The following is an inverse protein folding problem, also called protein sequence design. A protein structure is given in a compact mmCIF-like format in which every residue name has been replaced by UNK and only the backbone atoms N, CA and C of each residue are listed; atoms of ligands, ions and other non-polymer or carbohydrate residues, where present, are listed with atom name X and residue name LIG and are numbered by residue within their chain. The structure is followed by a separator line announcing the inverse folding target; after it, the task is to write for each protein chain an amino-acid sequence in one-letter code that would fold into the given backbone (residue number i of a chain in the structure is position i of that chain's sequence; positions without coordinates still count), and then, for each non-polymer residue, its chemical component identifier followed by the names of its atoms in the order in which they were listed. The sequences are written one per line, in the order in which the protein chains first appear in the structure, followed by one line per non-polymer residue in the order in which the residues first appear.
data_IF_873622369832
#
_entry.id   IF_873622369832
#
_cell.length_a   1.000
_cell.length_b   1.000
_cell.length_c   1.000
_cell.angle_alpha   90.00
_cell.angle_beta   90.00
_cell.angle_gamma   90.00
#
_symmetry.space_group_name_H-M   'P 1'
#
loop_
_entity.id
_entity.type
_entity.pdbx_description
1 polymer ?
#
# COMPACT_ATOMS: atom_id res chain seq x y z
N UNK A 1 11.17 -23.83 -7.61
CA UNK A 1 11.47 -22.67 -6.72
C UNK A 1 10.09 -22.94 -5.26
N UNK A 2 10.93 -22.75 -4.46
CA UNK A 2 9.88 -22.87 -3.06
C UNK A 2 8.68 -21.30 -3.17
N UNK A 3 7.65 -21.09 -3.84
CA UNK A 3 6.82 -20.24 -3.98
C UNK A 3 6.84 -19.05 -2.78
N UNK A 4 6.43 -19.20 -1.41
CA UNK A 4 6.76 -18.55 -0.36
C UNK A 4 8.02 -18.17 0.47
N UNK A 5 8.48 -17.36 0.25
CA UNK A 5 9.64 -16.27 0.59
C UNK A 5 9.26 -15.14 1.11
N UNK A 6 8.64 -14.88 0.89
CA UNK A 6 8.24 -13.26 1.26
C UNK A 6 7.35 -12.55 2.60
N UNK A 7 6.15 -13.54 2.59
CA UNK A 7 4.93 -13.74 3.63
C UNK A 7 4.85 -14.67 4.44
N UNK A 8 4.12 -14.93 5.27
CA UNK A 8 3.55 -15.71 6.40
C UNK A 8 2.33 -16.54 5.53
N UNK A 9 2.84 -18.13 5.64
CA UNK A 9 2.17 -19.03 5.08
C UNK A 9 2.00 -20.24 6.27
N UNK A 10 0.76 -20.87 6.27
CA UNK A 10 -0.05 -21.82 7.05
C UNK A 10 0.16 -22.83 6.33
N UNK A 11 0.65 -24.02 6.66
CA UNK A 11 0.60 -25.02 5.39
C UNK A 11 0.19 -26.79 5.64
N UNK A 12 -1.05 -26.00 7.07
CA UNK A 12 -0.94 -27.68 7.81
C UNK A 12 -2.66 -28.26 7.29
N UNK A 13 -3.05 -27.96 6.33
CA UNK A 13 -4.56 -28.50 5.31
C UNK A 13 -3.40 -29.72 4.53
N UNK A 14 -3.86 -31.36 5.00
CA UNK A 14 -3.65 -32.13 4.42
C UNK A 14 -2.17 -32.81 5.12
N UNK A 15 -1.82 -33.45 4.75
CA UNK A 15 -0.29 -33.62 4.58
C UNK A 15 0.72 -32.27 5.35
N UNK A 16 0.62 -32.49 6.88
CA UNK A 16 1.32 -31.00 7.65
C UNK A 16 2.73 -30.35 7.12
N UNK A 17 3.22 -29.33 6.07
CA UNK A 17 4.33 -29.01 5.96
C UNK A 17 4.33 -27.78 7.03
N UNK A 18 3.56 -28.16 7.90
CA UNK A 18 4.10 -26.52 8.93
C UNK A 18 3.05 -25.02 8.85
N UNK A 19 4.88 -24.50 8.91
CA UNK A 19 4.01 -22.86 9.29
C UNK A 19 5.21 -21.82 8.95
N UNK A 20 5.40 -21.20 8.39
CA UNK A 20 6.28 -19.69 7.88
C UNK A 20 6.15 -18.61 8.81
N UNK A 21 6.72 -18.07 9.15
CA UNK A 21 7.02 -17.33 9.07
C UNK A 21 8.35 -16.05 8.41
N UNK A 22 7.59 -15.31 7.51
CA UNK A 22 8.27 -14.15 6.41
C UNK A 22 8.58 -13.56 7.04
N UNK A 23 9.96 -12.41 6.50
CA UNK A 23 10.28 -11.72 6.32
C UNK A 23 9.84 -10.19 6.61
N UNK A 24 8.94 -10.06 5.59
CA UNK A 24 8.33 -8.81 5.17
C UNK A 24 6.82 -8.67 5.70
N UNK A 25 6.32 -7.84 6.89
CA UNK A 25 5.32 -7.61 7.63
C UNK A 25 5.17 -5.92 7.60
N UNK A 26 3.59 -5.83 6.88
CA UNK A 26 3.00 -4.64 6.62
C UNK A 26 1.78 -4.68 7.55
N UNK A 27 1.78 -3.31 8.26
CA UNK A 27 0.79 -2.67 9.46
C UNK A 27 -0.01 -2.31 8.49
N UNK A 28 -1.74 -2.32 9.15
CA UNK A 28 -2.09 -1.15 8.55
C UNK A 28 -2.05 0.19 8.08
N UNK A 29 -2.77 0.64 6.79
CA UNK A 29 -2.33 2.12 6.52
C UNK A 29 -3.24 3.37 6.95
N UNK A 30 -3.34 3.77 7.40
CA UNK A 30 -4.35 4.77 7.79
C UNK A 30 -4.50 6.15 7.05
N UNK A 31 -5.25 6.97 6.44
CA UNK A 31 -5.05 7.91 5.85
C UNK A 31 -4.50 9.19 7.35
N UNK A 32 -3.93 9.96 6.40
CA UNK A 32 -2.89 11.32 7.20
C UNK A 32 -4.10 11.89 7.98
N UNK A 33 -5.44 13.08 6.55
CA UNK A 33 -6.61 13.41 7.05
C UNK A 33 -7.69 12.67 7.04
N UNK A 34 -8.75 12.96 7.79
CA UNK A 34 -9.80 12.53 7.92
C UNK A 34 -10.68 12.50 5.71
N UNK A 35 -10.90 11.50 6.05
CA UNK A 35 -11.21 10.42 4.52
C UNK A 35 -13.08 10.86 4.26
N UNK A 36 -13.31 11.44 3.97
CA UNK A 36 -14.97 11.52 3.71
C UNK A 36 -15.74 10.64 2.21
N UNK A 37 -15.96 9.00 2.87
CA UNK A 37 -16.52 8.17 1.77
C UNK A 37 -18.07 8.91 1.20
N UNK A 38 -17.96 9.08 0.10
CA UNK A 38 -19.39 9.55 -0.81
C UNK A 38 -19.93 8.18 -1.64
N UNK A 39 -21.15 8.68 -1.37
CA UNK A 39 -21.65 7.12 -2.74
C UNK A 39 -22.35 8.07 -3.44
N UNK A 40 -21.91 7.35 -4.86
CA UNK A 40 -22.32 7.68 -5.87
C UNK A 40 -23.41 6.99 -6.51
N UNK A 41 -24.93 7.27 -6.73
CA UNK A 41 -25.68 6.37 -7.36
C UNK A 41 -25.42 6.08 -8.35
N UNK A 42 -25.50 4.65 -9.10
CA UNK A 42 -25.54 4.01 -10.53
C UNK A 42 -27.12 3.48 -10.71
N UNK A 43 -27.07 3.20 -12.50
CA UNK A 43 -27.98 2.84 -12.47
C UNK A 43 -27.11 1.94 -13.59
N UNK A 44 -28.08 0.37 -13.46
CA UNK A 44 -27.91 -0.70 -14.52
C UNK A 44 -29.27 -0.78 -15.20
N UNK A 45 -28.72 -0.95 -16.78
CA UNK A 45 -30.05 -0.93 -17.36
C UNK A 45 -30.55 -2.31 -17.51
N UNK A 46 -29.46 -3.29 -17.47
CA UNK A 46 -30.07 -4.73 -17.28
C UNK A 46 -30.51 -5.23 -16.01
N UNK A 47 -31.69 -5.97 -16.00
CA UNK A 47 -32.16 -6.36 -14.74
C UNK A 47 -31.41 -8.41 -14.90
N UNK A 48 -30.84 -8.31 -13.50
CA UNK A 48 -30.60 -9.73 -13.99
C UNK A 48 -31.39 -10.49 -12.95
N UNK A 49 -32.61 -9.86 -12.07
CA UNK A 49 -33.63 -10.70 -11.51
C UNK A 49 -35.27 -10.95 -12.50
N UNK A 50 -34.92 -11.56 -13.65
CA UNK A 50 -36.14 -11.98 -14.00
C UNK A 50 -36.40 -13.39 -14.53
N UNK A 51 -38.05 -13.78 -14.42
CA UNK A 51 -37.99 -14.74 -14.87
C UNK A 51 -37.81 -15.74 -15.96
N UNK A 52 -37.11 -15.10 -16.88
CA UNK A 52 -36.15 -16.00 -18.01
C UNK A 52 -34.41 -16.15 -17.49
N UNK A 53 -34.70 -17.30 -16.69
CA UNK A 53 -33.09 -17.59 -16.29
C UNK A 53 -32.96 -18.95 -16.52
N UNK A 54 -31.47 -19.37 -17.40
CA UNK A 54 -30.97 -20.44 -17.89
C UNK A 54 -30.43 -20.77 -18.99
N UNK A 55 -29.46 -22.06 -19.20
CA UNK A 55 -28.67 -21.94 -20.00
C UNK A 55 -29.11 -21.88 -21.62
N UNK A 56 -30.18 -22.23 -21.23
CA UNK A 56 -30.96 -22.25 -22.95
C UNK A 56 -31.39 -21.32 -23.57
N UNK A 57 -31.53 -19.59 -22.66
CA UNK A 57 -32.38 -18.93 -23.06
C UNK A 57 -31.29 -17.92 -24.16
N UNK A 58 -31.50 -17.60 -25.13
CA UNK A 58 -30.69 -16.78 -26.06
C UNK A 58 -30.73 -15.35 -26.35
N UNK A 59 -30.27 -14.46 -26.80
CA UNK A 59 -30.18 -12.67 -27.13
C UNK A 59 -31.65 -12.38 -27.36
N UNK A 60 -32.14 -13.60 -28.11
CA UNK A 60 -33.11 -13.16 -28.91
C UNK A 60 -34.31 -13.07 -27.82
N UNK A 61 -35.03 -13.68 -27.16
CA UNK A 61 -35.81 -14.29 -26.30
C UNK A 61 -35.84 -13.10 -24.79
N UNK A 62 -34.00 -13.31 -24.35
CA UNK A 62 -34.25 -11.88 -23.25
C UNK A 62 -34.55 -10.13 -24.06
N UNK A 63 -34.59 -9.95 -25.38
CA UNK A 63 -34.55 -9.00 -25.86
C UNK A 63 -36.13 -8.75 -25.99
N UNK A 64 -36.92 -9.69 -26.38
CA UNK A 64 -38.16 -9.98 -26.41
C UNK A 64 -39.13 -9.87 -25.54
N UNK A 65 -38.43 -10.08 -24.02
CA UNK A 65 -38.94 -9.94 -22.82
C UNK A 65 -38.55 -8.51 -22.69
N UNK A 66 -37.55 -8.06 -22.37
CA UNK A 66 -36.80 -6.44 -22.18
C UNK A 66 -38.13 -5.68 -22.91
N UNK A 67 -37.84 -5.46 -24.20
CA UNK A 67 -39.50 -4.75 -24.57
C UNK A 67 -40.81 -4.71 -24.84
N UNK A 68 -41.09 -5.67 -23.84
CA UNK A 68 -43.00 -5.85 -23.10
C UNK A 68 -42.48 -5.60 -21.30
N UNK A 69 -41.50 -5.25 -20.84
CA UNK A 69 -41.83 -4.75 -19.64
C UNK A 69 -41.24 -3.34 -19.79
N UNK A 70 -41.65 -2.60 -18.72
CA UNK A 70 -41.82 -0.82 -18.39
C UNK A 70 -40.39 -0.64 -18.30
N UNK A 71 -40.06 0.28 -18.75
CA UNK A 71 -38.27 1.03 -18.77
C UNK A 71 -38.11 1.42 -17.54
N UNK A 72 -39.11 1.38 -16.43
CA UNK A 72 -38.61 1.78 -15.42
C UNK A 72 -37.84 0.65 -14.14
N UNK A 73 -39.21 -0.26 -14.22
CA UNK A 73 -38.50 -1.79 -13.58
C UNK A 73 -37.38 -2.39 -14.27
N UNK A 74 -36.88 -1.75 -15.50
CA UNK A 74 -35.78 -2.56 -16.00
C UNK A 74 -34.28 -1.70 -15.19
N UNK A 75 -34.65 -0.71 -14.67
CA UNK A 75 -33.34 0.16 -14.28
C UNK A 75 -33.38 -0.19 -12.70
N UNK A 76 -31.75 -1.29 -12.61
CA UNK A 76 -31.75 -1.33 -11.06
C UNK A 76 -30.57 -0.61 -10.87
N UNK A 77 -30.66 0.54 -9.26
CA UNK A 77 -29.86 1.47 -9.02
C UNK A 77 -28.41 0.66 -7.90
N UNK A 78 -27.79 1.04 -8.41
CA UNK A 78 -26.76 0.48 -7.84
C UNK A 78 -26.02 1.81 -6.64
N UNK A 79 -25.11 1.46 -6.13
CA UNK A 79 -24.19 2.51 -5.38
C UNK A 79 -23.05 2.34 -5.33
N UNK A 80 -21.98 3.14 -5.51
CA UNK A 80 -20.87 2.91 -5.48
C UNK A 80 -19.61 4.11 -4.83
N UNK A 81 -19.54 3.66 -3.39
CA UNK A 81 -18.54 4.43 -2.68
C UNK A 81 -17.25 4.75 -3.19
N UNK A 82 -16.94 5.92 -3.01
CA UNK A 82 -15.86 6.24 -3.82
C UNK A 82 -14.93 7.96 -2.42
N UNK A 83 -13.73 7.29 -2.79
CA UNK A 83 -12.97 8.57 -1.60
C UNK A 83 -12.58 9.21 -3.08
N UNK A 84 -13.00 11.02 -2.44
CA UNK A 84 -12.40 12.04 -3.42
C UNK A 84 -11.52 12.26 -3.23
N UNK A 85 -10.24 11.97 -2.38
CA UNK A 85 -9.02 12.04 -1.88
C UNK A 85 -8.84 11.37 -0.86
N UNK A 86 -7.51 11.12 -0.47
CA UNK A 86 -6.92 10.47 0.58
C UNK A 86 -5.48 10.05 0.29
N UNK A 87 -4.72 10.81 1.39
CA UNK A 87 -3.09 9.80 1.15
C UNK A 87 -2.93 9.17 2.47
N UNK A 88 -2.35 7.55 2.13
CA UNK A 88 -2.59 7.02 3.09
C UNK A 88 -1.09 6.73 2.85
N UNK A 89 -0.34 5.92 4.30
CA UNK A 89 0.79 5.92 4.71
C UNK A 89 1.12 4.75 5.18
N UNK A 90 1.54 3.61 4.12
CA UNK A 90 1.87 2.54 4.95
C UNK A 90 3.40 2.24 5.68
N UNK A 91 3.13 1.24 6.75
CA UNK A 91 4.18 1.12 7.98
C UNK A 91 4.55 -0.73 7.47
N UNK A 92 6.09 -0.39 7.13
CA UNK A 92 6.81 -1.88 6.68
C UNK A 92 7.55 -2.33 7.55
N UNK A 93 7.68 -3.67 7.78
CA UNK A 93 9.31 -4.35 8.34
C UNK A 93 9.80 -5.32 7.72
N UNK A 94 11.41 -5.19 7.99
CA UNK A 94 11.68 -6.61 7.00
C UNK A 94 12.75 -7.18 8.10
N UNK A 95 12.32 -8.14 8.61
CA UNK A 95 13.29 -8.81 9.27
C UNK A 95 14.43 -9.54 8.97
N UNK A 96 15.87 -9.17 9.37
CA UNK A 96 17.14 -9.84 8.00
C UNK A 96 16.85 -11.28 9.01
N UNK A 97 16.68 -11.65 10.26
CA UNK A 97 16.46 -12.58 11.14
C UNK A 97 15.43 -13.79 10.54
N UNK A 98 14.67 -13.31 10.35
CA UNK A 98 13.43 -14.37 9.02
C UNK A 98 13.76 -14.75 7.74
N UNK A 99 14.67 -13.58 7.45
CA UNK A 99 15.42 -13.40 6.09
C UNK A 99 16.30 -14.38 5.12
N UNK A 100 16.99 -14.88 6.77
CA UNK A 100 17.79 -15.52 6.88
C UNK A 100 17.53 -17.16 6.76
N UNK A 101 16.13 -17.50 8.12
CA UNK A 101 15.68 -18.94 7.58
C UNK A 101 14.62 -19.02 6.42
N UNK A 102 14.26 -18.41 5.73
CA UNK A 102 13.58 -18.25 3.98
C UNK A 102 14.39 -17.68 2.86
N UNK A 103 15.70 -17.83 3.19
CA UNK A 103 16.37 -17.80 1.75
C UNK A 103 15.67 -16.68 1.00
N UNK A 104 15.78 -15.67 1.99
CA UNK A 104 15.37 -14.24 1.29
C UNK A 104 16.13 -13.29 1.01
N UNK A 105 16.86 -12.85 -0.61
CA UNK A 105 17.62 -12.13 -1.00
C UNK A 105 17.75 -11.28 -1.05
N UNK A 106 18.80 -10.42 -1.74
CA UNK A 106 18.71 -9.06 -1.91
C UNK A 106 17.90 -8.41 -3.30
N UNK A 107 17.88 -9.75 -4.20
CA UNK A 107 17.10 -9.66 -5.32
C UNK A 107 15.95 -9.26 -4.73
N UNK A 108 14.92 -10.41 -4.49
CA UNK A 108 13.80 -10.39 -3.92
C UNK A 108 13.46 -9.18 -3.26
N UNK A 109 14.43 -8.60 -2.44
CA UNK A 109 14.40 -7.44 -1.99
C UNK A 109 13.77 -6.16 -3.00
N UNK A 110 14.66 -6.39 -4.01
CA UNK A 110 14.69 -5.20 -5.03
C UNK A 110 13.20 -5.59 -5.55
N UNK A 111 12.84 -6.64 -6.20
CA UNK A 111 11.39 -7.12 -6.97
C UNK A 111 10.37 -6.51 -5.66
N UNK A 112 10.54 -6.39 -4.63
CA UNK A 112 9.75 -5.99 -3.36
C UNK A 112 9.49 -4.44 -4.08
N UNK A 113 10.53 -3.55 -3.71
CA UNK A 113 10.18 -2.09 -3.86
C UNK A 113 9.74 -1.81 -5.13
N UNK A 114 10.09 -2.83 -6.83
CA UNK A 114 9.38 -2.42 -7.85
C UNK A 114 7.95 -2.86 -7.43
N UNK A 115 7.55 -4.21 -7.05
CA UNK A 115 6.37 -4.36 -6.45
C UNK A 115 5.60 -3.28 -6.14
N UNK A 116 6.20 -2.64 -4.58
CA UNK A 116 5.10 -1.59 -4.15
C UNK A 116 5.37 -0.14 -4.77
N UNK A 117 6.29 -0.07 -5.64
CA UNK A 117 6.60 1.40 -6.45
C UNK A 117 5.30 1.11 -7.78
N UNK A 118 4.91 0.05 -8.33
CA UNK A 118 4.06 -0.29 -9.80
C UNK A 118 3.20 -0.99 -8.86
N UNK A 119 2.55 -1.16 -7.78
CA UNK A 119 1.44 -1.92 -7.05
C UNK A 119 0.25 -1.23 -7.10
N UNK A 120 -0.19 -0.85 -7.81
CA UNK A 120 -1.58 -0.11 -8.40
C UNK A 120 -1.34 0.31 -9.80
N UNK A 121 -0.54 0.41 -11.18
CA UNK A 121 -0.26 0.67 -11.85
C UNK A 121 -1.04 -0.85 -12.83
N UNK A 122 -0.89 -1.57 -12.48
CA UNK A 122 -1.23 -2.91 -12.96
C UNK A 122 -3.25 -3.03 -12.32
N UNK A 123 -3.10 -2.76 -11.04
CA UNK A 123 -4.27 -3.43 -10.80
C UNK A 123 -5.82 -1.94 -10.91
N UNK A 124 -5.93 -1.81 -11.89
CA UNK A 124 -6.66 -0.79 -12.38
C UNK A 124 -8.18 -1.01 -12.20
N UNK A 125 -9.46 -0.73 -11.53
CA UNK A 125 -10.44 -0.89 -11.14
C UNK A 125 -12.01 0.12 -11.65
N UNK A 126 -12.84 -0.50 -11.75
CA UNK A 126 -14.01 0.75 -11.81
C UNK A 126 -14.38 0.85 -10.14
N UNK A 127 -13.99 -0.17 -9.03
CA UNK A 127 -14.29 0.47 -8.14
C UNK A 127 -12.70 1.04 -6.97
N UNK A 128 -11.73 0.74 -7.81
CA UNK A 128 -10.68 1.47 -7.34
C UNK A 128 -10.07 2.71 -7.76
N UNK A 129 -10.47 3.22 -8.67
CA UNK A 129 -10.29 4.50 -9.42
C UNK A 129 -8.54 4.93 -9.72
N UNK A 130 -8.39 5.80 -9.38
CA UNK A 130 -6.80 6.14 -9.60
C UNK A 130 -6.04 6.25 -8.32
N UNK A 131 -5.11 4.58 -8.47
CA UNK A 131 -4.15 4.94 -7.02
C UNK A 131 -3.01 4.87 -7.71
N UNK A 132 -2.02 5.61 -6.65
CA UNK A 132 -0.63 5.19 -7.36
C UNK A 132 0.36 5.40 -6.22
N UNK A 133 1.61 5.08 -6.10
CA UNK A 133 2.66 5.10 -5.12
C UNK A 133 3.08 6.36 -5.18
N UNK A 134 3.25 7.39 -4.05
CA UNK A 134 3.89 8.58 -4.37
C UNK A 134 5.00 8.86 -3.63
N UNK A 135 5.37 7.48 -3.07
CA UNK A 135 7.01 8.12 -2.26
C UNK A 135 7.56 6.71 -1.48
N UNK A 136 8.29 6.38 -1.77
CA UNK A 136 9.10 4.98 -0.93
C UNK A 136 10.05 5.28 -0.15
N UNK A 137 9.88 5.12 1.12
CA UNK A 137 10.96 5.86 2.67
C UNK A 137 11.57 4.23 3.02
N UNK A 138 12.55 3.97 2.66
CA UNK A 138 13.14 2.64 3.49
C UNK A 138 14.10 2.95 4.41
N UNK A 139 13.78 2.71 5.51
CA UNK A 139 15.35 2.35 6.44
C UNK A 139 16.00 1.36 6.40
N UNK A 140 17.08 1.29 6.15
CA UNK A 140 18.25 0.21 6.41
C UNK A 140 18.97 0.45 7.25
N UNK A 141 18.85 -0.57 8.72
CA UNK A 141 20.45 -0.63 9.23
C UNK A 141 21.29 -1.03 8.92
N UNK A 142 22.60 -0.81 9.04
CA UNK A 142 23.96 -1.13 8.88
C UNK A 142 24.77 -1.25 9.64
N UNK A 143 24.65 -0.31 10.81
CA UNK A 143 25.28 -0.85 12.55
C UNK A 143 26.82 0.09 12.33
N UNK A 144 26.96 0.58 13.44
CA UNK A 144 27.69 1.55 14.05
C UNK A 144 29.05 0.33 14.45
N UNK A 145 29.29 0.02 14.36
CA UNK A 145 30.30 -1.20 15.57
C UNK A 145 31.29 -0.88 14.17
N UNK A 146 32.92 -0.99 14.75
CA UNK A 146 33.97 -1.26 14.07
C UNK A 146 34.36 -1.92 13.97
N UNK A 147 33.74 -3.80 14.69
CA UNK A 147 33.99 -4.71 14.32
C UNK A 147 33.49 -5.65 13.11
N UNK A 148 33.27 -5.62 12.07
CA UNK A 148 32.65 -6.00 10.92
C UNK A 148 31.62 -6.86 11.51
N UNK A 149 32.09 -7.70 12.05
CA UNK A 149 31.29 -9.25 12.82
C UNK A 149 29.98 -8.59 13.46
N UNK A 150 30.36 -7.83 14.66
CA UNK A 150 29.58 -7.06 15.47
C UNK A 150 28.68 -6.44 14.95
N UNK A 151 29.22 -5.28 13.83
CA UNK A 151 28.12 -4.50 12.97
C UNK A 151 27.27 -4.95 12.28
N UNK A 152 27.65 -6.22 11.41
CA UNK A 152 26.28 -7.06 10.83
C UNK A 152 25.18 -7.64 11.81
N UNK A 153 25.47 -8.11 13.02
CA UNK A 153 24.39 -8.50 13.81
C UNK A 153 23.58 -7.51 14.52
N UNK A 154 24.56 -6.43 14.94
CA UNK A 154 24.04 -5.23 14.93
C UNK A 154 22.85 -4.78 14.30
N UNK A 155 23.20 -4.52 13.18
CA UNK A 155 22.19 -4.50 11.88
C UNK A 155 21.19 -5.09 11.80
N UNK A 156 21.74 -6.24 11.98
CA UNK A 156 20.54 -7.38 11.69
C UNK A 156 19.27 -7.26 12.63
N UNK A 157 19.59 -6.64 13.89
CA UNK A 157 18.79 -6.80 15.47
C UNK A 157 18.45 -5.50 15.29
N UNK A 158 18.60 -4.59 14.52
CA UNK A 158 17.89 -3.06 14.40
C UNK A 158 18.92 -2.15 15.01
N UNK A 159 19.67 -1.12 14.62
CA UNK A 159 19.83 0.05 15.03
C UNK A 159 19.54 1.22 15.84
N UNK A 160 18.24 1.16 15.41
CA UNK A 160 17.00 2.06 16.44
C UNK A 160 15.57 1.69 16.25
N UNK A 161 15.02 2.50 17.16
CA UNK A 161 13.10 1.97 17.41
C UNK A 161 12.72 1.76 16.25
N UNK A 162 11.76 0.95 15.93
CA UNK A 162 10.89 1.36 15.00
C UNK A 162 10.29 2.58 14.51
N UNK A 163 9.67 3.18 15.62
CA UNK A 163 8.63 3.96 16.03
C UNK A 163 9.34 5.41 15.71
N UNK A 164 10.61 5.45 16.46
CA UNK A 164 11.69 6.58 15.67
C UNK A 164 11.90 7.09 14.21
N UNK A 165 11.88 5.83 13.25
CA UNK A 165 12.11 5.60 11.97
C UNK A 165 10.60 5.96 11.10
N UNK A 166 9.73 5.45 11.94
CA UNK A 166 8.53 5.47 11.07
C UNK A 166 7.09 6.52 11.35
N UNK A 167 7.92 6.63 12.68
CA UNK A 167 6.54 7.73 13.19
C UNK A 167 7.14 8.93 12.04
N UNK A 168 5.94 9.70 11.40
CA UNK A 168 6.34 11.18 10.80
C UNK A 168 4.99 12.18 10.97
N UNK A 169 5.45 13.22 11.32
CA UNK A 169 4.61 14.24 11.14
C UNK A 169 3.91 14.74 10.28
N UNK A 170 2.66 14.53 11.07
CA UNK A 170 1.34 14.61 9.87
C UNK A 170 0.51 16.01 10.40
N UNK A 171 -0.26 16.52 9.27
CA UNK A 171 -1.03 17.50 9.74
C UNK A 171 -2.15 17.18 11.10
N UNK A 172 -1.84 18.64 12.10
CA UNK A 172 -2.96 18.11 13.68
C UNK A 172 -1.84 17.34 13.87
N UNK A 173 -1.10 16.33 14.14
CA UNK A 173 -0.36 15.56 15.10
C UNK A 173 0.89 15.61 14.66
N UNK A 174 1.72 16.75 15.14
CA UNK A 174 3.36 17.19 14.97
C UNK A 174 3.53 16.06 16.05
N UNK A 175 5.05 15.80 15.80
CA UNK A 175 5.99 15.01 16.08
C UNK A 175 7.22 16.03 16.05
N UNK A 176 7.88 15.98 17.38
CA UNK A 176 8.81 16.83 17.29
C UNK A 176 10.34 15.52 16.50
N UNK A 177 11.23 16.19 15.83
CA UNK A 177 12.25 15.38 15.32
C UNK A 177 12.06 14.56 14.36
N UNK A 178 10.89 14.27 13.75
CA UNK A 178 10.36 13.55 12.78
C UNK A 178 11.41 13.67 11.31
N UNK A 179 11.38 12.43 11.08
CA UNK A 179 12.71 12.52 9.91
C UNK A 179 11.77 12.42 8.39
N UNK A 180 10.80 12.53 8.82
CA UNK A 180 10.18 12.76 7.39
C UNK A 180 8.63 13.34 8.09
N UNK A 181 8.67 14.35 7.48
CA UNK A 181 7.36 15.34 7.93
C UNK A 181 6.14 15.88 6.84
N UNK A 182 4.83 15.46 6.74
CA UNK A 182 3.93 15.66 5.63
C UNK A 182 2.74 16.90 5.78
N UNK A 183 3.45 17.70 5.48
CA UNK A 183 2.55 19.17 5.46
C UNK A 183 1.51 19.57 4.49
N UNK A 184 0.44 19.96 4.82
CA UNK A 184 -0.46 20.16 4.00
C UNK A 184 0.09 21.56 3.30
N UNK A 185 0.04 22.40 2.22
CA UNK A 185 0.27 23.34 1.68
C UNK A 185 -0.51 24.60 2.25
N UNK A 186 0.71 25.74 2.79
CA UNK A 186 0.67 26.94 3.69
C UNK A 186 -1.24 27.28 2.78
N UNK A 187 -1.76 27.39 1.71
CA UNK A 187 -2.17 28.09 0.80
C UNK A 187 -3.47 27.82 0.51
N UNK A 188 -3.41 26.57 1.27
CA UNK A 188 -4.78 25.25 1.02
C UNK A 188 -6.46 25.70 1.58
N UNK A 189 -6.98 25.92 0.62
CA UNK A 189 -8.30 26.76 1.73
C UNK A 189 -9.09 24.92 1.66
N UNK A 190 -9.93 24.58 2.70
CA UNK A 190 -10.66 23.56 2.86
C UNK A 190 -9.96 21.88 2.58
N UNK A 191 -10.04 21.23 2.01
CA UNK A 191 -9.83 19.40 2.38
C UNK A 191 -9.11 19.28 1.35
N UNK A 192 -7.43 18.57 1.09
CA UNK A 192 -6.96 18.07 0.01
C UNK A 192 -8.14 17.19 -0.83
N UNK A 193 -7.43 17.33 -2.57
CA UNK A 193 -7.66 17.15 -3.89
C UNK A 193 -6.79 16.57 -4.55
N UNK A 194 -5.43 16.91 -4.15
CA UNK A 194 -4.24 16.26 -4.83
C UNK A 194 -3.38 15.98 -4.12
N UNK A 195 -2.67 15.25 -4.46
CA UNK A 195 -0.67 15.05 -3.97
C UNK A 195 -0.12 16.30 -3.80
N UNK A 196 -0.52 17.59 -5.18
CA UNK A 196 0.46 18.69 -4.85
C UNK A 196 -0.23 19.50 -3.74
N UNK A 197 -1.40 19.37 -3.19
CA UNK A 197 -2.02 20.09 -1.83
C UNK A 197 -1.18 19.45 -0.60
N UNK A 198 -0.13 18.54 -1.05
CA UNK A 198 0.84 17.87 0.47
C UNK A 198 2.26 18.44 0.08
N UNK A 199 3.05 18.75 1.17
CA UNK A 199 4.43 18.68 1.10
C UNK A 199 5.15 17.92 1.98
N UNK A 200 5.89 16.63 1.26
CA UNK A 200 6.49 15.58 1.89
C UNK A 200 7.96 16.25 2.47
N UNK A 201 8.95 16.68 3.27
CA UNK A 201 9.93 16.93 4.17
C UNK A 201 10.02 15.91 4.30
N UNK A 202 11.73 15.41 4.05
CA UNK A 202 12.64 14.77 3.89
C UNK A 202 14.11 15.17 4.97
N UNK A 203 14.52 14.37 6.53
CA UNK A 203 15.52 15.95 7.18
C UNK A 203 16.65 14.39 7.30
N UNK A 204 17.12 13.95 6.45
CA UNK A 204 18.83 13.13 6.71
C UNK A 204 19.02 13.23 8.23
N UNK A 205 19.50 14.21 8.17
CA UNK A 205 20.44 15.16 9.29
C UNK A 205 19.80 14.35 10.86
N UNK A 206 18.62 13.98 10.46
CA UNK A 206 18.10 13.26 12.40
C UNK A 206 17.87 12.30 12.17
N UNK A 207 18.23 11.29 11.35
CA UNK A 207 18.93 10.08 10.91
C UNK A 207 19.57 9.66 12.34
N UNK A 208 19.28 8.87 13.24
CA UNK A 208 19.85 8.38 14.23
C UNK A 208 21.22 7.17 13.15
N UNK A 209 22.47 7.06 14.26
CA UNK A 209 23.69 6.61 13.94
C UNK A 209 23.30 5.12 13.38
N UNK A 210 24.02 4.35 12.16
CA UNK A 210 23.92 3.44 12.00
C UNK A 210 22.77 2.92 11.14
N UNK A 211 22.06 4.32 10.60
CA UNK A 211 20.65 4.03 9.96
C UNK A 211 21.04 4.78 8.59
N UNK A 212 20.52 4.25 7.10
CA UNK A 212 20.65 4.47 6.12
C UNK A 212 19.15 4.68 5.21
N UNK A 213 18.70 5.72 4.85
CA UNK A 213 17.62 6.45 4.25
C UNK A 213 17.91 5.92 2.94
N UNK A 214 17.00 5.46 2.20
CA UNK A 214 16.96 4.75 0.66
C UNK A 214 15.45 5.86 0.46
N UNK A 215 15.46 6.35 -0.64
CA UNK A 215 14.35 7.32 -1.20
C UNK A 215 14.10 5.77 -2.96
N UNK A 216 12.96 5.36 -2.81
CA UNK A 216 11.96 4.25 -4.05
C UNK A 216 13.09 3.22 -4.42
N UNK A 217 13.84 2.68 -2.80
CA UNK A 217 14.56 1.40 -2.98
C UNK A 217 15.86 1.58 -3.12
N UNK A 218 16.02 3.18 -3.61
CA UNK A 218 17.91 3.70 -4.01
C UNK A 218 18.35 4.78 -2.91
N UNK A 219 19.35 4.39 -2.70
CA UNK A 219 20.30 5.70 -2.22
C UNK A 219 20.09 6.74 -2.85
N UNK A 220 19.67 7.65 -2.48
CA UNK A 220 19.27 9.10 -3.00
C UNK A 220 20.57 9.89 -3.90
N UNK A 221 20.57 9.98 -5.19
CA UNK A 221 21.57 10.73 -5.80
C UNK A 221 21.70 11.94 -4.76
N UNK A 222 22.96 12.37 -4.47
CA UNK A 222 23.31 13.53 -4.20
C UNK A 222 22.53 14.47 -5.13
N UNK A 223 21.64 15.20 -4.66
CA UNK A 223 21.11 16.16 -5.44
C UNK A 223 22.07 17.11 -5.86
N UNK A 224 22.50 17.59 -7.63
CA UNK A 224 22.88 18.79 -7.70
C UNK A 224 22.30 19.95 -6.94
N UNK A 225 22.87 20.77 -6.59
CA UNK A 225 22.34 22.16 -5.95
C UNK A 225 21.78 22.69 -7.24
#
# INVERSE_FOLDING_TARGET
MPPRRWMDAVMSTGPNAGQVRGPVQVSFSPSLDPILPMDASITRMAVADNDIKGANIGSAEFRAWEERQPADELRTMGRKALIPYGLYACKGFVSAHLAQGTGFSDADLAHLWEALLGMWDHDRSASKGVMSCRGLYVFKHVGTDSDATQRVRQAMLGCAPAHRLLDFSQPGREQVNAIIEIERRADLQGSPRTFADYVVKVYPERLPAGVELLVDGRTPAATPV
#
